data_IF_430811356111
#
_entry.id   IF_430811356111
#
_cell.length_a   1.000
_cell.length_b   1.000
_cell.length_c   1.000
_cell.angle_alpha   90.00
_cell.angle_beta   90.00
_cell.angle_gamma   90.00
#
_symmetry.space_group_name_H-M   'P 1'
#
loop_
_entity.id
_entity.type
_entity.pdbx_description
1 polymer ?
#
# COMPACT_ATOMS: atom_id res chain seq x y z
N UNK A 1 -21.40 -0.09 7.12
CA UNK A 1 -22.41 0.88 6.26
C UNK A 1 -20.95 2.77 7.03
N UNK A 2 -20.51 2.26 5.59
CA UNK A 2 -19.41 3.82 5.90
C UNK A 2 -19.73 4.90 5.45
N UNK A 3 -20.72 5.73 5.85
CA UNK A 3 -21.31 7.34 5.47
C UNK A 3 -20.03 7.82 5.33
N UNK A 4 -19.27 8.00 4.14
CA UNK A 4 -18.94 9.67 3.91
C UNK A 4 -18.87 10.43 4.99
N UNK A 5 -18.03 11.01 5.58
CA UNK A 5 -18.28 12.39 6.49
C UNK A 5 -18.45 13.66 5.48
N UNK A 6 -18.39 13.68 5.12
CA UNK A 6 -19.13 14.64 3.40
C UNK A 6 -20.60 14.64 3.80
N UNK A 7 -21.03 13.69 3.72
CA UNK A 7 -22.98 13.36 3.75
C UNK A 7 -22.85 14.24 5.60
N UNK A 8 -22.36 14.13 6.45
CA UNK A 8 -22.90 14.75 7.56
C UNK A 8 -22.58 16.15 7.39
N UNK A 9 -21.87 16.98 6.74
CA UNK A 9 -21.58 18.24 7.14
C UNK A 9 -22.71 18.73 5.74
N UNK A 10 -23.18 17.90 5.10
CA UNK A 10 -24.32 18.65 3.95
C UNK A 10 -25.45 18.72 4.48
N UNK A 11 -26.07 17.33 5.42
CA UNK A 11 -27.21 17.35 5.92
C UNK A 11 -27.12 18.41 7.42
N UNK A 12 -26.58 18.11 8.40
CA UNK A 12 -26.30 19.00 9.43
C UNK A 12 -26.10 20.62 9.52
N UNK A 13 -25.10 21.05 8.70
CA UNK A 13 -24.21 21.93 8.70
C UNK A 13 -22.95 21.84 9.43
N UNK A 14 -21.82 22.87 8.77
CA UNK A 14 -20.20 22.88 9.61
C UNK A 14 -20.45 23.08 10.90
N UNK A 15 -21.02 23.34 11.60
CA UNK A 15 -20.93 23.40 13.13
C UNK A 15 -21.52 21.58 13.38
N UNK A 16 -22.07 21.31 13.21
CA UNK A 16 -22.81 19.72 13.93
C UNK A 16 -21.48 18.90 13.62
N UNK A 17 -21.20 19.24 12.10
CA UNK A 17 -20.10 18.50 11.75
C UNK A 17 -18.95 18.12 12.32
N UNK A 18 -18.48 19.48 12.82
CA UNK A 18 -17.47 19.64 13.62
C UNK A 18 -17.63 19.20 15.26
N UNK A 19 -18.67 19.64 15.53
CA UNK A 19 -18.93 18.98 16.78
C UNK A 19 -19.00 17.24 16.87
N UNK A 20 -19.68 17.01 15.76
CA UNK A 20 -19.54 15.30 15.58
C UNK A 20 -17.58 14.93 15.82
N UNK A 21 -17.60 15.01 14.96
CA UNK A 21 -15.69 15.36 14.47
C UNK A 21 -15.34 15.17 15.86
N UNK A 22 -15.35 16.19 16.69
CA UNK A 22 -14.72 16.22 18.16
C UNK A 22 -14.96 15.29 19.00
N UNK A 23 -16.10 14.55 19.22
CA UNK A 23 -16.76 13.85 19.89
C UNK A 23 -16.03 12.07 19.08
N UNK A 24 -16.31 12.03 18.20
CA UNK A 24 -15.32 10.54 17.45
C UNK A 24 -14.22 10.75 17.52
N UNK A 25 -12.95 11.82 18.14
CA UNK A 25 -11.51 11.62 17.68
C UNK A 25 -10.55 10.55 18.47
N UNK A 26 -11.48 9.87 19.47
CA UNK A 26 -11.07 8.80 21.12
C UNK A 26 -11.29 7.87 20.78
N UNK A 27 -10.55 6.59 21.04
CA UNK A 27 -10.86 5.14 20.97
C UNK A 27 -11.52 5.06 22.35
N UNK A 28 -12.65 4.80 22.62
CA UNK A 28 -13.11 4.39 23.98
C UNK A 28 -12.42 3.02 24.46
N UNK A 29 -11.89 3.07 25.63
CA UNK A 29 -11.81 1.70 26.30
C UNK A 29 -13.28 1.08 26.45
N UNK A 30 -12.74 0.08 26.25
CA UNK A 30 -13.99 -1.43 26.72
C UNK A 30 -13.82 -1.27 28.24
N UNK A 31 -15.14 -1.17 29.09
CA UNK A 31 -15.39 -1.31 30.16
C UNK A 31 -14.78 -2.56 31.03
N UNK A 32 -14.11 -3.56 30.26
CA UNK A 32 -13.67 -5.03 30.72
C UNK A 32 -12.01 -4.79 30.38
N UNK A 33 -11.57 -3.53 29.91
CA UNK A 33 -10.12 -3.63 29.09
C UNK A 33 -8.95 -3.85 30.28
N UNK A 34 -8.48 -5.16 30.40
CA UNK A 34 -7.49 -4.80 31.93
C UNK A 34 -6.55 -5.89 31.45
N UNK A 35 -4.97 -5.61 31.93
CA UNK A 35 -4.10 -6.88 31.60
C UNK A 35 -4.19 -8.12 31.76
N UNK A 36 -4.69 -8.58 32.29
CA UNK A 36 -5.37 -9.78 33.14
C UNK A 36 -6.08 -10.32 31.89
N UNK A 37 -7.37 -9.53 31.83
CA UNK A 37 -8.57 -9.86 30.24
C UNK A 37 -7.75 -9.81 28.60
N UNK A 38 -6.62 -8.98 28.55
CA UNK A 38 -5.67 -9.62 27.46
C UNK A 38 -5.32 -10.77 27.64
N UNK A 39 -4.48 -10.86 28.85
CA UNK A 39 -3.49 -12.30 29.22
C UNK A 39 -4.38 -13.69 28.78
N UNK A 40 -5.53 -13.44 29.03
CA UNK A 40 -6.28 -14.27 29.11
C UNK A 40 -7.04 -15.07 28.04
N UNK A 41 -7.73 -13.84 27.07
CA UNK A 41 -7.64 -14.26 25.81
C UNK A 41 -6.19 -14.49 24.89
N UNK A 42 -5.01 -14.33 25.34
CA UNK A 42 -3.42 -14.60 24.57
C UNK A 42 -3.46 -16.00 24.67
N UNK A 43 -4.04 -16.67 26.28
CA UNK A 43 -3.91 -17.78 26.89
C UNK A 43 -5.01 -18.98 26.12
N UNK A 44 -5.72 -18.37 25.34
CA UNK A 44 -7.23 -19.27 24.84
C UNK A 44 -6.87 -19.26 23.59
N UNK A 45 -5.79 -18.66 23.02
CA UNK A 45 -5.65 -18.54 21.21
C UNK A 45 -4.62 -19.72 21.32
N UNK A 46 -5.25 -21.23 20.57
CA UNK A 46 -4.85 -22.08 19.63
C UNK A 46 -4.42 -21.28 18.69
N UNK A 47 -2.69 -22.02 18.67
CA UNK A 47 -1.76 -21.74 17.95
C UNK A 47 -2.43 -22.71 16.58
N UNK A 48 -2.81 -23.51 16.65
CA UNK A 48 -3.00 -24.59 15.54
C UNK A 48 -4.60 -24.21 14.96
N UNK A 49 -5.09 -23.07 14.95
CA UNK A 49 -5.98 -22.63 14.85
C UNK A 49 -6.47 -21.14 14.25
N UNK A 50 -5.17 -20.38 14.83
CA UNK A 50 -4.89 -19.36 13.91
C UNK A 50 -4.85 -19.35 12.43
N UNK A 51 -4.42 -19.87 11.85
CA UNK A 51 -4.33 -20.01 10.02
C UNK A 51 -5.40 -20.92 9.55
N UNK A 52 -6.20 -22.17 10.07
CA UNK A 52 -6.76 -22.93 9.75
C UNK A 52 -8.97 -22.49 9.13
N UNK A 53 -8.83 -21.31 9.93
CA UNK A 53 -10.02 -21.04 9.70
C UNK A 53 -10.34 -19.46 9.05
N UNK A 54 -9.59 -18.77 8.31
CA UNK A 54 -9.65 -17.70 7.45
C UNK A 54 -10.66 -18.30 6.19
N UNK A 55 -11.45 -18.23 5.60
CA UNK A 55 -12.06 -18.46 4.11
C UNK A 55 -11.31 -17.52 3.08
N UNK A 56 -9.85 -16.52 3.89
CA UNK A 56 -9.15 -15.89 2.91
C UNK A 56 -7.79 -16.32 2.72
N UNK A 57 -7.68 -17.73 3.10
CA UNK A 57 -6.42 -18.80 3.15
C UNK A 57 -6.60 -19.79 2.00
N UNK A 58 -5.95 -20.23 1.04
CA UNK A 58 -6.27 -21.04 0.02
C UNK A 58 -4.83 -21.81 0.95
N UNK A 59 -6.14 -23.54 0.97
CA UNK A 59 -5.43 -24.61 2.23
C UNK A 59 -4.21 -24.96 0.89
N UNK A 60 -3.71 -24.57 -0.15
CA UNK A 60 -2.71 -24.74 -0.62
C UNK A 60 -1.30 -24.20 -0.15
N UNK A 61 -1.33 -23.24 0.76
CA UNK A 61 -0.08 -23.28 1.26
C UNK A 61 -0.40 -23.80 2.72
N UNK A 62 0.35 -25.09 2.56
CA UNK A 62 1.57 -25.62 3.64
C UNK A 62 2.97 -24.73 4.19
N UNK A 63 2.03 -23.93 5.40
CA UNK A 63 3.23 -23.39 6.08
C UNK A 63 4.41 -24.60 6.29
N UNK A 64 5.73 -24.55 5.33
CA UNK A 64 6.80 -24.69 5.51
C UNK A 64 7.37 -24.53 7.04
N UNK A 65 7.27 -25.16 7.69
CA UNK A 65 8.33 -25.08 8.64
C UNK A 65 9.24 -25.46 8.52
N UNK A 66 10.47 -24.33 8.31
CA UNK A 66 11.42 -24.64 7.93
C UNK A 66 12.16 -25.55 9.19
N UNK A 67 12.52 -26.47 9.01
CA UNK A 67 13.13 -27.82 10.17
C UNK A 67 14.28 -27.86 10.67
N UNK A 68 15.10 -26.94 9.59
CA UNK A 68 16.50 -26.29 9.77
C UNK A 68 16.68 -24.95 10.32
N UNK A 69 17.94 -25.23 11.43
CA UNK A 69 18.25 -23.62 11.96
C UNK A 69 18.96 -22.83 11.36
N UNK A 70 19.34 -23.48 10.39
CA UNK A 70 20.49 -22.69 8.77
C UNK A 70 20.04 -21.81 7.98
N UNK A 71 18.40 -22.00 8.03
CA UNK A 71 18.07 -21.33 6.64
C UNK A 71 18.36 -19.62 7.09
N UNK A 72 18.50 -19.27 6.20
CA UNK A 72 19.54 -18.19 5.93
C UNK A 72 18.00 -16.80 5.60
N UNK A 73 17.90 -15.95 6.51
CA UNK A 73 16.85 -14.77 6.42
C UNK A 73 16.65 -14.78 4.95
N UNK A 74 15.71 -14.23 4.38
CA UNK A 74 15.66 -13.73 2.97
C UNK A 74 15.24 -12.23 3.35
N UNK A 75 15.94 -11.18 2.46
CA UNK A 75 15.66 -10.23 1.96
C UNK A 75 14.05 -9.97 1.62
N UNK A 76 13.54 -9.06 2.25
CA UNK A 76 12.09 -8.69 2.08
C UNK A 76 11.96 -7.77 1.17
N UNK A 77 11.39 -7.34 0.23
CA UNK A 77 11.21 -6.06 -0.50
C UNK A 77 9.94 -5.75 -0.91
N UNK A 78 9.10 -5.07 -0.13
CA UNK A 78 7.47 -5.30 0.43
C UNK A 78 7.05 -3.90 -0.59
N UNK A 79 6.41 -4.02 -1.74
CA UNK A 79 5.99 -2.95 -2.77
C UNK A 79 4.94 -2.69 -2.19
N UNK A 80 4.02 -1.87 -2.27
CA UNK A 80 2.69 -0.91 -2.19
C UNK A 80 2.79 -0.19 -3.30
N UNK A 81 2.40 -0.87 -4.36
CA UNK A 81 2.24 -0.01 -5.79
C UNK A 81 0.36 0.77 -5.68
N UNK A 82 0.73 1.56 -4.87
CA UNK A 82 -0.40 2.75 -4.95
C UNK A 82 -1.29 3.41 -5.72
N UNK A 83 -2.42 2.95 -5.54
CA UNK A 83 -3.75 3.22 -6.58
C UNK A 83 -3.82 2.31 -7.89
N UNK A 84 -2.55 1.19 -7.91
CA UNK A 84 -2.66 0.37 -8.73
C UNK A 84 -3.99 -0.60 -8.54
N UNK A 85 -4.00 -1.01 -9.68
CA UNK A 85 -5.24 -2.42 -10.11
C UNK A 85 -5.10 -3.29 -11.46
N UNK A 86 -5.33 -4.25 -11.34
CA UNK A 86 -5.66 -5.06 -12.97
C UNK A 86 -6.70 -4.35 -13.53
N UNK A 87 -6.53 -3.45 -14.73
CA UNK A 87 -7.32 -3.16 -15.47
C UNK A 87 -7.84 -3.99 -16.45
N UNK A 88 -7.23 -4.93 -16.55
CA UNK A 88 -7.66 -6.35 -17.42
C UNK A 88 -8.96 -6.86 -17.21
N UNK A 89 -9.30 -6.72 -15.84
CA UNK A 89 -10.49 -7.53 -15.26
C UNK A 89 -11.60 -6.80 -15.65
N UNK A 90 -11.52 -5.52 -16.31
CA UNK A 90 -12.54 -5.28 -17.46
C UNK A 90 -13.04 -5.71 -18.36
N UNK A 91 -12.49 -7.03 -18.78
CA UNK A 91 -12.84 -7.41 -19.86
C UNK A 91 -13.98 -8.39 -19.80
N UNK A 92 -14.44 -8.57 -19.09
CA UNK A 92 -15.12 -9.69 -18.03
C UNK A 92 -16.58 -8.54 -18.32
N UNK A 93 -16.45 -7.23 -18.21
CA UNK A 93 -17.46 -6.57 -18.98
C UNK A 93 -17.74 -5.94 -20.20
N UNK A 94 -16.66 -6.29 -21.05
CA UNK A 94 -16.42 -6.07 -22.29
C UNK A 94 -15.87 -4.80 -22.92
N UNK A 95 -15.06 -4.48 -21.93
CA UNK A 95 -14.23 -3.32 -22.55
C UNK A 95 -12.88 -4.06 -22.55
N UNK A 96 -12.73 -3.97 -23.68
CA UNK A 96 -11.09 -4.63 -24.20
C UNK A 96 -9.53 -3.70 -24.89
N UNK A 97 -8.60 -3.77 -24.73
CA UNK A 97 -7.79 -3.00 -24.64
C UNK A 97 -6.50 -3.62 -26.07
N UNK A 98 -5.82 -2.47 -26.26
CA UNK A 98 -5.41 -3.02 -27.77
C UNK A 98 -3.77 -3.83 -27.28
N UNK A 99 -3.41 -3.56 -26.11
CA UNK A 99 -2.72 -4.18 -25.34
C UNK A 99 -2.94 -4.91 -24.28
N UNK A 100 -2.02 -6.09 -23.50
CA UNK A 100 -1.86 -5.93 -22.22
C UNK A 100 -0.98 -5.44 -21.38
N UNK A 101 -1.94 -4.95 -20.56
CA UNK A 101 -1.90 -3.94 -19.64
C UNK A 101 -0.94 -3.99 -18.67
N UNK A 102 -1.58 -5.16 -17.80
CA UNK A 102 -0.49 -5.57 -17.13
C UNK A 102 0.46 -6.85 -17.03
N UNK A 103 0.70 -6.36 -17.92
CA UNK A 103 1.78 -7.73 -18.89
C UNK A 103 2.33 -8.55 -17.74
N UNK A 104 3.54 -7.36 -17.11
CA UNK A 104 4.26 -7.50 -16.49
C UNK A 104 3.82 -8.59 -14.99
N UNK A 105 2.75 -7.72 -14.65
CA UNK A 105 2.09 -8.64 -13.15
C UNK A 105 1.55 -10.26 -13.79
N UNK A 106 1.08 -10.50 -14.90
CA UNK A 106 0.76 -11.66 -15.58
C UNK A 106 1.95 -12.42 -15.89
N UNK A 107 2.95 -11.58 -16.31
CA UNK A 107 4.39 -13.09 -16.22
C UNK A 107 4.86 -12.82 -15.24
N UNK A 108 4.66 -12.20 -14.31
CA UNK A 108 4.93 -12.68 -12.16
C UNK A 108 3.91 -13.73 -11.73
N UNK A 109 2.39 -13.45 -11.90
CA UNK A 109 1.53 -14.98 -11.69
C UNK A 109 1.81 -16.38 -12.26
N UNK A 110 2.85 -16.07 -13.33
CA UNK A 110 2.70 -17.35 -14.03
C UNK A 110 4.10 -18.22 -12.83
N UNK A 111 4.97 -17.59 -12.50
CA UNK A 111 5.74 -17.80 -12.04
C UNK A 111 5.98 -18.12 -10.29
N UNK A 112 5.07 -16.91 -9.65
CA UNK A 112 4.73 -16.19 -8.42
C UNK A 112 3.20 -16.80 -7.66
N UNK A 113 3.67 -16.53 -6.25
CA UNK A 113 2.33 -16.96 -5.50
C UNK A 113 1.34 -15.72 -5.90
N UNK A 114 0.21 -15.94 -6.28
CA UNK A 114 -0.93 -14.49 -6.10
C UNK A 114 -1.54 -14.85 -5.85
N UNK A 115 -2.67 -13.58 -5.35
CA UNK A 115 -3.74 -13.29 -5.05
C UNK A 115 -4.46 -12.27 -5.06
N UNK A 116 -6.01 -12.14 -3.89
CA UNK A 116 -6.46 -10.87 -4.18
C UNK A 116 -6.47 -10.26 -2.60
N UNK A 117 -6.03 -9.08 -2.55
CA UNK A 117 -6.04 -8.26 -1.25
C UNK A 117 -7.15 -7.00 -1.58
N UNK A 118 -8.03 -7.08 -0.27
CA UNK A 118 -9.23 -6.42 -0.12
C UNK A 118 -8.65 -5.06 0.61
N UNK A 119 -8.47 -3.94 -0.08
CA UNK A 119 -8.75 -2.83 0.60
C UNK A 119 -9.16 -2.37 1.57
N UNK A 120 -8.81 -1.54 2.64
CA UNK A 120 -9.52 -1.11 3.95
C UNK A 120 -10.15 0.08 3.68
N UNK A 121 -9.91 1.10 2.60
CA UNK A 121 -10.46 2.24 2.28
C UNK A 121 -10.64 2.41 0.75
N UNK A 122 -11.85 3.38 0.19
CA UNK A 122 -11.87 3.13 -0.88
C UNK A 122 -11.91 4.77 -1.44
N UNK A 123 -11.25 5.35 -2.53
CA UNK A 123 -11.12 6.18 -3.03
C UNK A 123 -9.94 7.37 -2.32
N UNK A 124 -9.04 6.64 -1.82
CA UNK A 124 -8.18 7.32 -0.99
C UNK A 124 -7.65 6.78 0.59
N UNK A 125 -6.71 7.78 0.80
CA UNK A 125 -6.31 7.27 2.52
C UNK A 125 -5.37 5.73 2.37
N UNK A 126 -3.90 6.20 1.28
CA UNK A 126 -3.09 5.02 1.42
C UNK A 126 -2.58 4.68 2.81
N UNK A 127 -2.58 6.02 3.80
CA UNK A 127 -1.86 5.47 5.25
C UNK A 127 -3.02 4.41 5.66
N UNK A 128 -3.97 4.37 5.73
CA UNK A 128 -5.14 3.52 5.78
C UNK A 128 -4.85 1.83 5.46
N UNK A 129 -4.36 1.95 4.35
CA UNK A 129 -3.47 0.45 3.57
C UNK A 129 -2.32 0.15 4.11
N UNK A 130 -1.55 1.14 4.24
CA UNK A 130 -0.36 1.11 4.95
C UNK A 130 -0.63 0.82 6.63
N UNK A 131 -0.95 1.08 7.47
CA UNK A 131 -1.18 0.83 8.24
C UNK A 131 -1.71 -0.61 8.56
N UNK A 132 -2.65 -0.82 8.01
CA UNK A 132 -2.95 -2.26 7.98
C UNK A 132 -2.23 -3.25 7.80
N UNK A 133 -1.79 -3.67 6.48
CA UNK A 133 -0.22 -4.09 6.22
C UNK A 133 1.10 -4.12 6.93
N UNK A 134 0.91 -2.88 8.00
CA UNK A 134 2.39 -3.24 8.42
C UNK A 134 1.97 -3.35 9.51
N UNK A 135 0.90 -3.33 10.52
CA UNK A 135 0.42 -3.51 11.73
C UNK A 135 -0.09 -5.37 11.77
N UNK A 136 -0.73 -4.88 10.87
CA UNK A 136 -2.25 -6.46 11.42
C UNK A 136 -3.17 -5.49 11.53
N UNK A 137 -2.98 -4.29 12.45
CA UNK A 137 -4.32 -3.76 13.19
C UNK A 137 -5.32 -3.06 11.70
N UNK A 138 -7.00 -3.61 12.05
CA UNK A 138 -7.80 -2.87 10.73
C UNK A 138 -8.45 -1.35 11.55
N UNK A 139 -8.57 -0.52 10.90
CA UNK A 139 -8.92 0.83 10.64
C UNK A 139 -10.45 0.76 10.99
N UNK A 140 -10.93 -0.62 10.91
CA UNK A 140 -12.56 -0.88 11.02
C UNK A 140 -12.68 -0.42 12.45
N UNK A 141 -12.21 -0.35 13.45
CA UNK A 141 -11.74 -0.61 14.83
C UNK A 141 -11.78 0.95 15.14
N UNK A 142 -11.00 2.13 14.05
CA UNK A 142 -10.97 3.54 14.55
C UNK A 142 -11.73 4.17 14.39
N UNK A 143 -12.13 4.86 15.22
CA UNK A 143 -12.89 6.39 14.51
C UNK A 143 -13.50 6.46 13.07
N UNK A 144 -14.70 6.64 12.77
CA UNK A 144 -15.23 6.81 11.18
C UNK A 144 -13.94 7.97 11.05
N UNK A 145 -13.32 8.12 9.66
CA UNK A 145 -12.59 8.66 8.95
C UNK A 145 -11.36 8.82 9.48
N UNK A 146 -10.95 8.52 10.88
CA UNK A 146 -9.41 8.57 11.36
C UNK A 146 -8.62 8.39 10.05
N UNK A 147 -7.27 9.06 10.70
CA UNK A 147 -6.29 8.86 9.53
C UNK A 147 -4.96 8.37 10.57
N UNK A 148 -4.51 6.93 10.67
CA UNK A 148 -3.73 6.19 11.74
C UNK A 148 -2.76 6.87 11.81
N UNK A 149 -2.01 7.27 10.75
CA UNK A 149 -0.26 8.07 11.08
C UNK A 149 -0.64 9.25 11.43
N UNK A 150 -1.94 9.98 11.33
CA UNK A 150 -1.68 11.58 11.65
C UNK A 150 -2.14 11.30 13.26
N UNK A 151 -3.05 10.49 13.59
CA UNK A 151 -3.83 10.43 14.52
C UNK A 151 -3.29 9.34 16.01
N UNK A 152 -2.70 8.40 15.37
CA UNK A 152 -3.13 7.03 16.37
C UNK A 152 -1.19 6.51 16.21
N UNK A 153 -0.54 6.73 15.41
CA UNK A 153 1.23 5.80 15.09
C UNK A 153 1.51 7.41 15.94
N UNK A 154 1.04 8.27 17.45
CA UNK A 154 2.17 9.04 18.08
C UNK A 154 3.42 8.79 18.64
N UNK A 155 3.45 7.44 19.00
CA UNK A 155 4.14 6.59 19.61
C UNK A 155 4.73 5.19 19.30
N UNK A 156 5.98 4.65 19.72
CA UNK A 156 6.21 3.26 19.30
C UNK A 156 5.33 2.66 19.49
N UNK A 157 5.13 1.41 18.21
CA UNK A 157 3.51 0.39 18.54
C UNK A 157 4.55 -0.87 18.01
N UNK A 158 3.42 -1.96 18.08
CA UNK A 158 4.18 -3.21 17.39
C UNK A 158 3.64 -2.84 15.65
N UNK A 159 4.55 -3.17 15.01
CA UNK A 159 4.89 -3.35 13.40
C UNK A 159 5.30 -4.06 12.77
N UNK A 160 5.63 -4.69 11.61
CA UNK A 160 6.00 -5.69 11.24
C UNK A 160 7.70 -5.35 11.08
N UNK A 161 8.15 -4.19 10.88
CA UNK A 161 9.32 -3.57 10.80
C UNK A 161 9.90 -3.62 12.33
N UNK A 162 9.23 -3.17 13.14
CA UNK A 162 10.09 -3.76 14.53
C UNK A 162 10.31 -5.31 15.08
N UNK A 163 9.25 -6.13 14.69
CA UNK A 163 9.20 -7.55 14.52
C UNK A 163 10.27 -7.91 14.10
N UNK A 164 10.27 -7.50 12.69
CA UNK A 164 11.60 -8.12 11.77
C UNK A 164 13.07 -7.55 12.22
N UNK A 165 12.89 -6.30 13.21
CA UNK A 165 14.39 -5.75 13.56
C UNK A 165 14.50 -7.06 14.70
N UNK A 166 13.50 -7.30 16.11
CA UNK A 166 13.57 -8.46 16.72
C UNK A 166 14.70 -9.26 16.00
N UNK A 167 14.55 -10.08 14.79
CA UNK A 167 14.93 -10.96 13.86
C UNK A 167 16.22 -10.59 13.42
N UNK A 168 16.75 -9.50 13.79
CA UNK A 168 18.06 -8.93 13.35
C UNK A 168 18.31 -8.43 11.48
N UNK A 169 16.67 -7.80 11.17
CA UNK A 169 16.98 -7.16 10.03
C UNK A 169 17.35 -6.06 10.37
N UNK A 170 17.85 -5.35 9.23
CA UNK A 170 17.83 -3.89 9.04
C UNK A 170 16.26 -3.70 8.32
N UNK A 171 16.44 -2.41 8.78
CA UNK A 171 14.55 -1.87 7.90
C UNK A 171 14.68 -0.76 7.54
N UNK A 172 14.38 -0.46 6.16
CA UNK A 172 14.26 0.89 5.43
C UNK A 172 12.82 1.14 4.74
N UNK A 173 12.29 2.34 4.66
CA UNK A 173 10.91 2.81 3.97
C UNK A 173 11.68 3.89 2.73
N UNK A 174 10.95 3.53 1.45
CA UNK A 174 10.89 4.31 0.60
C UNK A 174 9.73 4.72 0.15
N UNK A 175 9.33 6.33 -0.14
CA UNK A 175 8.26 6.96 -0.53
C UNK A 175 8.36 7.88 -1.87
N UNK A 176 8.24 7.99 -3.06
CA UNK A 176 8.70 8.65 -3.72
C UNK A 176 7.89 9.91 -3.89
N UNK A 177 7.42 10.73 -2.23
CA UNK A 177 6.38 11.83 -1.81
C UNK A 177 6.85 12.36 -0.84
N UNK A 178 6.13 13.56 -0.65
CA UNK A 178 7.13 14.06 0.63
C UNK A 178 6.74 13.93 1.96
N UNK A 179 7.94 13.73 2.66
CA UNK A 179 8.24 12.50 3.77
C UNK A 179 6.89 13.18 5.42
N UNK A 180 6.48 14.24 4.99
CA UNK A 180 5.22 14.94 5.96
C UNK A 180 4.18 14.55 5.32
N UNK A 181 3.95 14.25 4.24
CA UNK A 181 2.53 13.79 3.46
C UNK A 181 1.60 12.66 4.29
N UNK A 182 0.83 12.38 5.09
CA UNK A 182 0.11 11.32 6.08
C UNK A 182 1.47 11.40 6.95
N UNK A 183 1.77 12.29 7.49
CA UNK A 183 2.73 12.32 8.76
C UNK A 183 3.85 11.27 9.00
N UNK A 184 4.37 10.56 7.79
CA UNK A 184 5.34 9.31 7.44
C UNK A 184 6.87 10.01 8.29
N UNK A 185 7.25 10.89 8.04
CA UNK A 185 8.24 11.46 8.85
C UNK A 185 8.04 11.15 10.25
N UNK A 186 7.05 10.73 11.04
CA UNK A 186 6.63 10.39 12.35
C UNK A 186 6.15 8.92 12.34
N UNK A 187 5.26 8.37 11.80
CA UNK A 187 4.64 7.72 11.91
C UNK A 187 5.76 6.31 11.71
N UNK A 188 6.55 6.32 10.53
CA UNK A 188 7.84 5.28 9.94
C UNK A 188 8.64 5.49 11.46
N UNK A 189 9.10 6.14 11.84
CA UNK A 189 10.20 5.76 13.22
C UNK A 189 9.06 5.27 13.76
N UNK A 190 8.21 5.55 14.75
CA UNK A 190 7.06 4.57 15.45
C UNK A 190 6.62 3.47 14.95
N UNK A 191 6.96 3.28 13.45
CA UNK A 191 6.32 1.51 13.15
C UNK A 191 7.39 0.68 13.33
N UNK A 192 9.02 1.52 13.50
CA UNK A 192 9.88 0.74 13.42
C UNK A 192 10.93 0.72 12.11
N UNK A 193 10.77 1.72 11.34
CA UNK A 193 11.82 2.02 10.35
C UNK A 193 12.85 2.72 11.01
N UNK A 194 15.08 1.78 10.38
CA UNK A 194 15.48 2.83 11.51
C UNK A 194 15.80 3.75 9.94
N UNK A 195 15.20 3.76 8.48
CA UNK A 195 15.67 4.79 7.66
C UNK A 195 14.39 4.87 7.01
N UNK A 196 14.27 6.24 6.51
CA UNK A 196 13.05 6.21 5.51
C UNK A 196 13.74 7.72 4.66
N UNK A 197 13.71 7.13 3.13
CA UNK A 197 14.45 7.73 2.14
C UNK A 197 12.78 8.30 1.42
N UNK A 198 12.21 9.86 1.17
CA UNK A 198 11.79 10.11 0.89
C UNK A 198 11.98 11.16 -0.59
N UNK A 199 10.20 11.71 -1.26
CA UNK A 199 11.08 12.70 -2.21
C UNK A 199 12.28 13.51 -2.39
N UNK A 200 11.94 14.36 -1.49
CA UNK A 200 13.27 15.49 -0.72
C UNK A 200 14.50 14.44 -1.07
N UNK A 201 15.26 13.62 -0.52
CA UNK A 201 16.08 13.01 -0.60
C UNK A 201 16.63 11.98 -1.90
N UNK A 202 16.01 12.33 -3.08
CA UNK A 202 16.12 11.71 -4.27
C UNK A 202 16.80 12.70 -5.43
N UNK A 203 16.86 12.39 -6.06
CA UNK A 203 17.64 12.76 -7.07
C UNK A 203 18.08 11.94 -8.30
N UNK A 204 17.71 12.55 -9.62
CA UNK A 204 17.56 12.33 -11.16
C UNK A 204 16.11 11.26 -11.61
N UNK A 205 15.36 11.58 -10.34
CA UNK A 205 13.86 11.13 -10.63
C UNK A 205 13.28 11.83 -12.04
N UNK A 206 13.07 10.57 -12.98
CA UNK A 206 12.17 11.23 -13.51
C UNK A 206 10.13 11.10 -13.34
N UNK A 207 9.41 12.11 -13.80
CA UNK A 207 8.23 12.13 -13.52
C UNK A 207 7.46 12.35 -14.70
N UNK A 208 6.18 11.36 -14.60
CA UNK A 208 5.03 12.21 -15.41
C UNK A 208 4.46 13.58 -15.42
N UNK A 209 3.95 13.58 -16.28
CA UNK A 209 3.70 15.50 -16.71
C UNK A 209 2.00 15.88 -16.09
N UNK A 210 2.19 16.61 -15.49
CA UNK A 210 0.75 17.52 -14.81
C UNK A 210 0.52 16.89 -13.73
N UNK A 211 0.93 16.81 -12.45
CA UNK A 211 -0.05 16.12 -11.22
C UNK A 211 -0.33 18.01 -10.96
N UNK A 212 -1.65 18.51 -9.76
CA UNK A 212 -2.05 19.47 -9.68
C UNK A 212 -1.24 20.01 -8.27
N UNK A 213 -0.77 19.11 -7.41
CA UNK A 213 0.22 19.02 -6.30
C UNK A 213 1.54 19.50 -6.46
N UNK A 214 2.30 19.12 -7.55
CA UNK A 214 3.63 18.43 -7.45
C UNK A 214 3.87 18.99 -9.36
N UNK A 215 5.18 19.24 -9.70
CA UNK A 215 5.66 18.93 -10.91
C UNK A 215 5.84 17.67 -11.16
N UNK A 216 4.65 16.90 -11.30
CA UNK A 216 4.49 15.57 -11.77
C UNK A 216 4.50 14.73 -10.74
N UNK A 217 4.17 13.52 -10.81
CA UNK A 217 4.40 12.20 -9.78
C UNK A 217 5.84 11.26 -10.24
N UNK A 218 6.44 10.68 -9.86
CA UNK A 218 7.60 10.24 -9.73
C UNK A 218 7.65 8.69 -10.74
N UNK A 219 7.78 8.26 -11.67
CA UNK A 219 7.61 7.04 -12.45
C UNK A 219 7.92 5.72 -11.79
N UNK A 220 7.36 4.58 -11.82
CA UNK A 220 7.71 3.36 -11.15
C UNK A 220 8.94 2.79 -11.67
N UNK A 221 9.60 3.10 -12.71
CA UNK A 221 10.95 2.62 -13.20
C UNK A 221 11.63 3.76 -12.55
N UNK A 222 11.51 4.85 -12.23
CA UNK A 222 12.50 5.87 -11.40
C UNK A 222 12.47 4.90 -9.79
N UNK A 223 10.95 4.59 -9.39
CA UNK A 223 11.18 4.41 -7.97
C UNK A 223 11.43 3.06 -8.06
N UNK A 224 11.54 1.88 -9.30
CA UNK A 224 12.31 0.96 -8.68
C UNK A 224 13.76 1.27 -8.80
N UNK A 225 14.00 1.93 -9.39
CA UNK A 225 15.93 2.85 -9.71
C UNK A 225 16.15 3.29 -7.87
N UNK A 226 15.49 3.55 -7.27
CA UNK A 226 15.37 4.29 -5.76
C UNK A 226 15.48 3.14 -4.67
N UNK A 227 14.27 2.27 -4.94
CA UNK A 227 14.42 1.11 -4.15
C UNK A 227 15.78 0.10 -4.27
N UNK A 228 16.21 -0.25 -5.55
CA UNK A 228 17.33 -0.62 -5.85
C UNK A 228 18.75 -0.17 -5.37
N UNK A 229 18.73 1.38 -5.24
CA UNK A 229 19.66 2.04 -4.90
C UNK A 229 19.51 1.94 -2.86
N UNK A 230 18.74 2.24 -2.38
CA UNK A 230 18.44 1.61 -1.47
C UNK A 230 18.89 0.21 -0.81
N UNK A 231 18.04 -0.77 -1.46
CA UNK A 231 19.17 -2.11 -1.35
C UNK A 231 20.36 -2.03 -1.12
N UNK A 232 21.34 -1.73 -1.95
CA UNK A 232 22.36 -1.62 -2.62
C UNK A 232 23.23 -1.04 -1.58
N UNK A 233 22.77 0.15 -0.88
CA UNK A 233 23.06 0.77 0.31
C UNK A 233 23.12 -0.24 1.59
N UNK A 234 21.91 -0.64 1.71
CA UNK A 234 21.91 -1.42 3.26
C UNK A 234 22.53 -2.34 2.74
N UNK A 235 22.71 -3.39 1.78
CA UNK A 235 23.61 -4.49 1.91
C UNK A 235 25.43 -4.29 1.83
N UNK A 236 25.32 -2.77 1.24
CA UNK A 236 26.64 -2.60 1.30
C UNK A 236 27.15 -2.13 2.82
N UNK A 237 26.19 -1.81 3.71
CA UNK A 237 26.54 -1.16 5.30
C UNK A 237 26.43 -2.54 6.22
N UNK A 238 26.18 -3.48 6.17
CA UNK A 238 25.70 -4.62 6.72
C UNK A 238 25.39 -5.74 5.93
N UNK A 239 25.91 -7.02 6.63
CA UNK A 239 25.53 -8.60 5.97
C UNK A 239 23.83 -8.78 6.89
N UNK A 240 23.56 -8.08 7.37
CA UNK A 240 21.68 -8.35 7.93
C UNK A 240 20.95 -8.41 6.68
N UNK A 241 20.06 -9.30 7.13
CA UNK A 241 18.50 -9.71 6.17
C UNK A 241 17.99 -7.84 6.03
N UNK A 242 17.73 -7.62 5.17
CA UNK A 242 16.77 -6.37 4.56
C UNK A 242 15.15 -6.66 4.51
N UNK A 243 14.59 -5.47 5.59
CA UNK A 243 12.94 -5.26 5.47
C UNK A 243 13.24 -3.64 4.33
N UNK A 244 13.18 -4.16 3.27
CA UNK A 244 12.71 -2.30 2.46
C UNK A 244 11.33 -2.25 1.89
N UNK A 245 10.52 -1.34 2.49
CA UNK A 245 8.88 -0.93 2.55
C UNK A 245 9.30 0.11 1.40
N UNK A 246 8.28 -0.02 -0.06
CA UNK A 246 8.39 1.04 -0.88
C UNK A 246 6.31 1.20 -1.30
N UNK A 247 6.38 2.25 -1.04
CA UNK A 247 5.09 2.92 -1.68
C UNK A 247 4.98 4.05 -2.87
N UNK A 248 5.08 3.42 -4.07
CA UNK A 248 4.87 4.71 -5.05
C UNK A 248 3.95 5.52 -5.36
N UNK A 249 4.18 6.54 -6.78
CA UNK A 249 2.89 7.26 -6.72
C UNK A 249 2.20 7.74 -8.72
N UNK A 250 3.43 6.93 -9.07
CA UNK A 250 3.26 7.09 -10.73
C UNK A 250 1.32 6.79 -10.93
N UNK A 251 0.50 6.04 -10.97
CA UNK A 251 -0.76 5.20 -10.41
C UNK A 251 -1.90 6.05 -9.59
N UNK A 252 -1.28 7.10 -8.74
CA UNK A 252 -2.16 8.02 -7.87
C UNK A 252 -2.76 9.31 -9.24
N UNK A 253 -4.38 9.51 -8.96
CA UNK A 253 -5.01 10.42 -9.23
C UNK A 253 -4.27 11.94 -9.31
N UNK A 254 -4.59 12.59 -10.26
CA UNK A 254 -5.47 12.79 -11.31
C UNK A 254 -5.05 11.96 -12.83
N UNK A 255 -5.93 11.77 -13.37
CA UNK A 255 -6.06 11.15 -14.72
C UNK A 255 -6.17 11.94 -15.47
N UNK A 256 -5.18 12.83 -16.08
CA UNK A 256 -4.67 14.01 -17.53
C UNK A 256 -4.49 13.01 -18.83
N UNK A 257 -5.78 13.48 -20.13
CA UNK A 257 -4.65 13.09 -21.20
C UNK A 257 -3.49 13.47 -21.82
N UNK A 258 -2.72 14.32 -20.90
CA UNK A 258 -1.60 15.15 -20.81
C UNK A 258 -0.56 14.37 -20.60
N UNK A 259 -0.68 13.18 -19.34
CA UNK A 259 0.27 12.72 -18.68
C UNK A 259 1.36 11.94 -18.88
N UNK A 260 0.94 11.33 -20.07
CA UNK A 260 1.65 10.34 -20.88
C UNK A 260 1.49 10.83 -22.40
N UNK A 261 2.67 10.64 -23.52
CA UNK A 261 2.54 10.37 -25.05
C UNK A 261 1.49 9.78 -25.86
N UNK A 262 0.78 10.42 -26.81
CA UNK A 262 -0.13 9.06 -27.17
C UNK A 262 -0.03 8.21 -27.67
N UNK A 263 1.61 7.62 -28.05
CA UNK A 263 2.32 6.71 -28.10
C UNK A 263 2.66 5.51 -26.95
N UNK A 264 2.54 6.44 -26.01
CA UNK A 264 2.61 5.28 -24.90
C UNK A 264 1.19 5.13 -24.39
N UNK A 265 0.26 5.45 -25.31
CA UNK A 265 -0.94 5.73 -24.03
C UNK A 265 -1.98 4.18 -25.15
N UNK A 266 -2.39 3.51 -24.13
CA UNK A 266 -3.23 2.61 -24.06
C UNK A 266 -4.65 2.60 -24.44
N UNK A 267 -4.98 2.28 -26.16
CA UNK A 267 -6.52 2.36 -26.53
C UNK A 267 -7.34 1.36 -26.01
N UNK A 268 -8.71 1.75 -26.00
CA UNK A 268 -9.87 0.90 -25.72
C UNK A 268 -10.22 0.76 -26.99
N UNK A 269 -10.29 -1.17 -27.60
CA UNK A 269 -10.87 -1.11 -28.48
C UNK A 269 -12.04 -1.31 -28.69
N UNK A 270 -12.61 -1.77 -27.39
CA UNK A 270 -14.49 -1.78 -27.50
C UNK A 270 -15.19 -1.37 -26.13
N UNK A 271 -16.29 -1.39 -26.03
CA UNK A 271 -16.69 -1.10 -24.52
C UNK A 271 -18.23 -1.43 -24.89
N UNK A 272 -19.03 -1.93 -23.51
CA UNK A 272 -20.48 -1.80 -23.46
C UNK A 272 -21.21 -0.98 -24.54
N UNK A 273 -22.49 -1.07 -25.37
CA UNK A 273 -23.54 -0.04 -25.47
C UNK A 273 -23.92 0.74 -24.26
N UNK A 274 -23.66 2.13 -24.17
CA UNK A 274 -24.42 2.98 -23.42
C UNK A 274 -23.33 3.53 -22.29
N UNK A 275 -22.03 3.40 -22.48
CA UNK A 275 -21.42 3.88 -21.64
C UNK A 275 -20.69 5.08 -22.09
N UNK A 276 -20.75 5.97 -21.54
CA UNK A 276 -20.56 7.78 -22.56
C UNK A 276 -19.07 7.87 -22.28
N UNK A 277 -18.81 8.85 -23.47
CA UNK A 277 -17.82 8.76 -23.96
C UNK A 277 -16.81 9.16 -23.42
N UNK A 278 -17.30 10.07 -22.50
CA UNK A 278 -16.70 11.46 -21.13
C UNK A 278 -15.99 10.41 -20.23
N UNK A 279 -16.40 9.31 -19.79
CA UNK A 279 -15.20 8.24 -18.92
C UNK A 279 -13.86 7.35 -19.75
N UNK A 280 -14.45 7.34 -21.22
CA UNK A 280 -13.16 6.92 -22.01
C UNK A 280 -12.24 7.42 -22.41
N UNK A 281 -12.27 8.74 -22.50
CA UNK A 281 -11.20 9.62 -22.93
C UNK A 281 -10.92 9.91 -21.65
N UNK A 282 -10.72 9.28 -20.46
CA UNK A 282 -10.26 9.66 -19.75
C UNK A 282 -9.33 8.16 -19.11
N UNK A 283 -10.00 6.65 -19.59
CA UNK A 283 -8.95 6.08 -19.33
C UNK A 283 -8.08 5.52 -20.41
N UNK A 284 -7.72 6.04 -21.73
CA UNK A 284 -6.65 6.13 -22.79
C UNK A 284 -5.46 6.81 -21.77
N UNK A 285 -5.60 7.16 -20.32
CA UNK A 285 -5.03 7.79 -19.88
C UNK A 285 -3.86 7.20 -18.69
N UNK A 286 -4.48 5.56 -18.68
CA UNK A 286 -4.55 5.24 -17.24
C UNK A 286 -2.39 4.27 -17.09
N UNK A 287 -2.52 4.27 -18.14
CA UNK A 287 -1.30 2.84 -18.30
C UNK A 287 -0.34 3.24 -18.99
N UNK A 288 1.17 3.26 -18.55
CA UNK A 288 2.09 3.60 -19.28
C UNK A 288 2.33 2.01 -19.93
N UNK A 289 3.01 1.98 -21.64
CA UNK A 289 2.89 0.32 -21.99
C UNK A 289 4.24 -0.33 -21.29
N UNK A 290 4.79 0.53 -20.45
CA UNK A 290 6.04 0.03 -19.73
C UNK A 290 5.39 0.01 -18.44
N UNK A 291 4.46 -1.41 -18.07
CA UNK A 291 4.87 -1.84 -16.51
C UNK A 291 6.12 -2.21 -15.70
N UNK A 292 6.11 -1.87 -14.73
CA UNK A 292 7.67 -2.15 -13.87
C UNK A 292 8.34 -3.03 -14.41
N UNK A 293 9.30 -2.97 -14.84
CA UNK A 293 10.53 -3.99 -15.09
C UNK A 293 11.07 -3.98 -14.21
N UNK A 294 10.68 -5.11 -13.28
CA UNK A 294 11.74 -5.37 -11.96
C UNK A 294 12.71 -6.14 -12.80
N UNK A 295 14.35 -6.07 -12.52
CA UNK A 295 15.15 -6.72 -12.86
C UNK A 295 14.67 -7.92 -12.23
N UNK A 296 15.07 -9.16 -13.05
CA UNK A 296 15.27 -10.52 -12.26
C UNK A 296 16.28 -10.21 -11.38
N UNK A 297 16.07 -10.63 -10.40
CA UNK A 297 17.01 -11.54 -9.12
C UNK A 297 17.16 -12.76 -9.48
N UNK A 298 17.94 -12.75 -9.79
CA UNK A 298 18.40 -14.73 -10.23
C UNK A 298 19.56 -14.51 -9.75
N UNK A 299 20.02 -15.10 -8.79
CA UNK A 299 21.25 -15.87 -7.88
C UNK A 299 21.05 -15.00 -6.58
#
# INVERSE_FOLDING_TARGET
MHGCRTATTGYYGVITGFMTNLTNLEISKPEEYSQEAVDALLDNVDESQKFATSPLYSTSYSAVTPKDEQVKQPTIIYVMDESYWDVSELEQYGITFDTDVSKNLHALQQTSAYGRAYSPSFGGGTCDVEFEALTGYSVSFLPSGSKPYQQHVTKPMFAMPNYLKLKGYQTAAVHCFWAKYWSRDKAYPNLGFDDFISLEDMHGVTKVRKHYWTNGLVTDDSMADQIIQQYESMKSSSDKPIFLHAVTMQNHTNYNKDNYPDDERVKVLSHPAGLKPAPWARWKILLPASGMQMPCWAN
#
